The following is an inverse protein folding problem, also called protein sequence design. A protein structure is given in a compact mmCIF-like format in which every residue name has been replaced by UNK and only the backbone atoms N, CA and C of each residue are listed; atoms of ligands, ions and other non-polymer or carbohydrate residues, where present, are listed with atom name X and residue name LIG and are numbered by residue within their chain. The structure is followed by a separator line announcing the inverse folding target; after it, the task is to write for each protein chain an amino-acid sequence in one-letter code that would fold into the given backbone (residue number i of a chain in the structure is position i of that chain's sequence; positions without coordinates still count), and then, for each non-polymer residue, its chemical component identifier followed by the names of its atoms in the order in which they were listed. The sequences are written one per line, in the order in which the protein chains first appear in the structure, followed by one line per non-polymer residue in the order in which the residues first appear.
data_IF_012018272778
#
_entry.id   IF_012018272778
#
_cell.length_a   1.000
_cell.length_b   1.000
_cell.length_c   1.000
_cell.angle_alpha   90.00
_cell.angle_beta   90.00
_cell.angle_gamma   90.00
#
_symmetry.space_group_name_H-M   'P 1'
#
loop_
_entity.id
_entity.type
_entity.pdbx_description
1 polymer ?
#
# COMPACT_ATOMS: atom_id res chain seq x y z
N UNK A 1 12.92 -19.53 3.08
CA UNK A 1 12.87 -19.07 1.32
C UNK A 1 13.53 -19.97 -0.04
N UNK A 2 13.31 -20.29 -0.61
CA UNK A 2 13.82 -20.47 -1.88
C UNK A 2 15.20 -19.30 -2.17
N UNK A 3 16.05 -20.50 -2.55
CA UNK A 3 16.93 -18.88 -3.23
C UNK A 3 16.27 -17.23 -3.93
N UNK A 4 14.94 -17.88 -5.21
CA UNK A 4 14.91 -16.71 -5.68
C UNK A 4 14.46 -15.84 -4.88
N UNK A 5 13.62 -16.43 -4.03
CA UNK A 5 12.46 -15.33 -3.26
C UNK A 5 13.75 -14.61 -2.23
N UNK A 6 14.38 -15.45 -1.76
CA UNK A 6 15.93 -14.66 -0.87
C UNK A 6 16.54 -13.42 -1.87
N UNK A 7 16.74 -13.46 -3.36
CA UNK A 7 17.19 -12.43 -3.84
C UNK A 7 15.65 -11.07 -4.20
N UNK A 8 14.60 -11.86 -4.26
CA UNK A 8 13.19 -10.71 -4.18
C UNK A 8 13.39 -9.92 -3.16
N UNK A 9 13.25 -10.67 -1.89
CA UNK A 9 13.67 -10.38 -0.58
C UNK A 9 14.95 -8.95 -0.33
N UNK A 10 16.26 -9.45 -0.47
CA UNK A 10 17.06 -8.74 -0.60
C UNK A 10 16.86 -7.58 -1.54
N UNK A 11 16.74 -7.50 -2.72
CA UNK A 11 16.02 -6.09 -3.50
C UNK A 11 14.96 -5.22 -2.65
N UNK A 12 13.79 -5.76 -2.15
CA UNK A 12 12.61 -5.45 -1.54
C UNK A 12 13.84 -4.08 -0.07
N UNK A 13 14.69 -5.26 0.51
CA UNK A 13 15.59 -4.41 1.33
C UNK A 13 16.19 -3.40 0.78
N UNK A 14 17.07 -3.22 -0.43
CA UNK A 14 18.25 -2.36 -0.95
C UNK A 14 16.86 -1.28 -1.29
N UNK A 15 15.65 -1.73 -1.79
CA UNK A 15 14.99 -0.27 -2.41
C UNK A 15 14.28 0.62 -1.31
N UNK A 16 14.00 -0.42 0.06
CA UNK A 16 14.02 0.47 1.35
C UNK A 16 14.99 1.16 1.50
N UNK A 17 16.42 0.94 1.87
CA UNK A 17 17.25 1.46 2.51
C UNK A 17 17.95 2.63 1.18
N UNK A 18 17.75 2.37 0.28
CA UNK A 18 17.93 3.74 -0.98
C UNK A 18 16.61 4.43 -0.92
N UNK A 19 15.64 4.37 -0.71
CA UNK A 19 14.68 5.20 -0.21
C UNK A 19 14.41 6.22 0.91
N UNK A 20 14.96 5.54 2.13
CA UNK A 20 15.74 5.62 3.29
C UNK A 20 16.79 6.78 2.95
N UNK A 21 17.72 6.20 2.19
CA UNK A 21 18.77 7.28 1.94
C UNK A 21 18.57 8.83 1.65
N UNK A 22 17.37 8.39 0.87
CA UNK A 22 16.97 9.97 -0.39
C UNK A 22 16.26 10.23 0.77
N UNK A 23 15.65 10.43 1.49
CA UNK A 23 14.50 10.80 2.62
C UNK A 23 15.67 11.61 3.55
N UNK A 24 16.56 10.69 3.67
CA UNK A 24 17.33 11.34 4.90
C UNK A 24 18.18 12.55 4.39
N UNK A 25 18.68 12.59 2.98
CA UNK A 25 19.56 13.44 2.37
C UNK A 25 18.30 14.90 1.99
N UNK A 26 16.89 14.26 1.71
CA UNK A 26 16.03 15.18 1.48
C UNK A 26 15.66 16.01 2.48
N UNK A 27 15.42 15.28 3.65
CA UNK A 27 14.94 16.07 4.68
C UNK A 27 15.78 16.96 5.40
N UNK A 28 17.46 16.59 5.88
CA UNK A 28 18.64 17.63 5.44
C UNK A 28 18.43 18.73 5.17
N UNK A 29 18.24 18.79 3.55
CA UNK A 29 18.65 19.93 2.80
C UNK A 29 17.06 21.06 3.01
N UNK A 30 15.96 20.70 3.37
CA UNK A 30 14.86 21.21 3.32
C UNK A 30 14.39 21.64 5.03
N UNK A 31 15.23 21.09 5.69
CA UNK A 31 15.05 21.24 7.56
C UNK A 31 13.59 20.58 7.97
N UNK A 32 13.27 19.40 7.18
CA UNK A 32 12.20 18.57 7.50
C UNK A 32 12.76 17.79 9.20
N UNK A 33 11.67 17.81 9.71
CA UNK A 33 12.23 16.89 11.10
C UNK A 33 10.66 16.17 11.19
N UNK A 34 11.66 14.32 12.09
CA UNK A 34 10.22 13.73 12.66
C UNK A 34 10.61 14.16 13.75
N UNK A 35 9.07 13.95 14.58
CA UNK A 35 8.90 14.32 15.80
C UNK A 35 9.19 12.88 16.58
N UNK A 36 9.86 13.15 17.85
CA UNK A 36 10.79 11.93 18.27
C UNK A 36 9.98 11.12 18.89
N UNK A 37 8.63 11.37 19.66
CA UNK A 37 7.63 10.42 19.96
C UNK A 37 7.29 9.35 18.93
N UNK A 38 6.99 9.72 17.59
CA UNK A 38 6.93 8.51 16.46
C UNK A 38 8.13 8.18 16.38
N UNK A 39 9.02 8.87 15.84
CA UNK A 39 10.29 7.75 15.47
C UNK A 39 10.66 6.52 17.02
N UNK A 40 10.52 7.10 17.86
CA UNK A 40 10.68 6.03 19.33
C UNK A 40 10.25 5.03 19.16
N UNK A 41 8.59 5.49 18.90
CA UNK A 41 7.36 4.28 18.74
C UNK A 41 8.23 2.86 17.15
N UNK A 42 8.34 4.11 16.39
CA UNK A 42 8.48 3.15 15.05
C UNK A 42 9.86 2.65 15.04
N UNK A 43 10.96 3.20 15.74
CA UNK A 43 12.17 2.24 16.18
C UNK A 43 11.67 1.44 17.09
N UNK A 44 10.80 1.05 18.29
CA UNK A 44 10.51 0.15 18.78
C UNK A 44 10.06 -0.92 18.57
N UNK A 45 8.84 -0.49 17.24
CA UNK A 45 8.09 -1.23 16.79
C UNK A 45 9.21 -2.34 15.85
N UNK A 46 9.57 -1.70 15.07
CA UNK A 46 10.71 -2.72 14.51
C UNK A 46 11.63 -3.57 14.61
N UNK A 47 12.41 -2.56 15.83
CA UNK A 47 13.50 -3.78 16.76
C UNK A 47 12.61 -4.83 17.26
N UNK A 48 11.21 -4.91 18.03
CA UNK A 48 10.46 -5.94 18.34
C UNK A 48 10.09 -7.02 17.24
N UNK A 49 10.13 -6.50 15.56
CA UNK A 49 9.79 -7.38 14.90
C UNK A 49 11.30 -8.03 14.29
N UNK A 50 12.32 -7.34 14.60
CA UNK A 50 13.55 -7.97 14.22
C UNK A 50 14.00 -8.86 15.38
N UNK A 51 13.40 -8.29 16.59
CA UNK A 51 13.95 -9.59 17.30
C UNK A 51 13.23 -10.89 17.62
N UNK A 52 11.86 -10.79 17.04
CA UNK A 52 10.85 -12.05 16.58
C UNK A 52 11.69 -12.47 15.66
N UNK A 53 11.92 -11.71 14.53
CA UNK A 53 12.56 -13.05 13.30
C UNK A 53 14.20 -13.45 13.37
N UNK A 54 14.63 -12.44 14.91
CA UNK A 54 15.61 -13.39 15.17
C UNK A 54 15.54 -14.57 16.09
N UNK A 55 14.33 -14.58 16.84
CA UNK A 55 14.27 -15.61 17.34
C UNK A 55 13.76 -16.66 16.54
N UNK A 56 12.22 -16.33 15.88
CA UNK A 56 11.76 -17.34 14.90
C UNK A 56 13.40 -18.18 14.18
N UNK A 57 14.06 -17.24 13.50
CA UNK A 57 15.54 -17.83 12.84
C UNK A 57 15.93 -18.78 13.95
N UNK A 58 16.68 -18.73 15.03
CA UNK A 58 17.05 -19.28 15.78
C UNK A 58 16.21 -20.76 16.03
N UNK A 59 14.56 -20.82 16.23
CA UNK A 59 14.29 -21.62 16.70
C UNK A 59 14.09 -22.75 15.08
N UNK A 60 14.01 -22.18 14.18
CA UNK A 60 13.84 -22.67 13.12
C UNK A 60 15.38 -23.52 12.58
N UNK A 61 16.48 -23.40 13.13
CA UNK A 61 17.43 -23.84 13.76
C UNK A 61 17.31 -25.20 14.25
N UNK A 62 16.81 -25.85 15.65
CA UNK A 62 16.75 -26.29 16.41
C UNK A 62 15.98 -27.79 15.26
N UNK A 63 16.77 -28.56 15.86
CA UNK A 63 16.76 -29.95 14.84
C UNK A 63 15.07 -30.78 15.37
N UNK A 64 14.15 -30.62 15.23
CA UNK A 64 13.00 -30.98 15.81
C UNK A 64 12.86 -32.62 15.28
N UNK A 65 12.80 -33.31 15.95
CA UNK A 65 12.12 -35.33 16.04
C UNK A 65 11.07 -34.93 14.52
N UNK A 66 10.01 -34.14 14.62
CA UNK A 66 8.84 -33.57 13.99
C UNK A 66 9.31 -32.85 12.85
N UNK A 67 9.37 -33.49 10.86
CA UNK A 67 9.39 -32.62 10.41
C UNK A 67 8.56 -31.39 10.39
N UNK A 68 7.19 -31.82 10.92
CA UNK A 68 6.46 -30.69 10.47
C UNK A 68 6.22 -29.46 11.06
N UNK A 69 7.05 -29.68 12.43
CA UNK A 69 7.29 -28.61 13.56
C UNK A 69 8.16 -27.87 12.88
N UNK A 70 9.47 -28.23 11.97
CA UNK A 70 10.39 -27.91 11.71
C UNK A 70 9.81 -26.90 10.36
N UNK A 71 9.43 -27.46 9.44
CA UNK A 71 8.23 -26.75 8.48
C UNK A 71 7.60 -25.88 8.38
N UNK A 72 7.02 -25.78 9.82
CA UNK A 72 5.92 -24.94 10.39
C UNK A 72 7.29 -23.58 10.69
N UNK A 73 7.97 -23.74 11.82
CA UNK A 73 8.42 -22.57 12.11
C UNK A 73 9.24 -21.95 10.68
N UNK A 74 9.68 -22.58 10.30
CA UNK A 74 10.34 -21.75 8.76
C UNK A 74 9.74 -21.52 8.11
N UNK A 75 8.12 -21.65 7.76
CA UNK A 75 7.00 -20.56 7.00
C UNK A 75 6.56 -19.76 8.00
N UNK A 76 6.39 -19.48 9.05
CA UNK A 76 6.14 -18.69 10.07
C UNK A 76 7.06 -17.21 10.27
N UNK A 77 8.85 -17.94 10.21
CA UNK A 77 9.93 -17.37 9.72
C UNK A 77 9.99 -16.58 8.42
N UNK A 78 9.76 -16.84 7.48
CA UNK A 78 9.67 -16.46 6.16
C UNK A 78 8.43 -15.19 6.08
N UNK A 79 7.41 -15.40 6.99
CA UNK A 79 6.14 -14.40 6.82
C UNK A 79 6.56 -13.54 7.59
N UNK A 80 7.16 -13.12 8.41
CA UNK A 80 7.76 -12.63 9.68
C UNK A 80 8.66 -11.70 8.85
N UNK A 81 9.73 -12.05 8.47
CA UNK A 81 10.84 -12.05 7.38
C UNK A 81 9.65 -10.72 6.18
N UNK A 82 8.75 -10.87 6.11
CA UNK A 82 7.90 -10.17 4.75
C UNK A 82 7.53 -9.18 5.50
N UNK A 83 6.60 -9.77 6.35
CA UNK A 83 5.77 -8.43 7.67
C UNK A 83 7.31 -7.54 8.05
N UNK A 84 8.31 -7.74 8.45
CA UNK A 84 9.38 -6.75 8.66
C UNK A 84 9.46 -5.61 7.42
N UNK A 85 9.96 -6.18 6.61
CA UNK A 85 10.54 -5.45 5.27
C UNK A 85 9.04 -4.41 4.63
N UNK A 86 7.89 -5.33 4.86
CA UNK A 86 6.66 -4.35 4.41
C UNK A 86 6.51 -3.34 5.68
N UNK A 87 6.65 -3.08 6.61
CA UNK A 87 6.10 -2.35 7.81
C UNK A 87 7.63 -1.43 7.93
N UNK A 88 8.23 -1.73 7.75
CA UNK A 88 9.74 -0.75 7.47
C UNK A 88 9.65 0.02 6.42
N UNK A 89 9.39 -0.43 5.54
CA UNK A 89 8.73 0.09 3.43
C UNK A 89 7.86 0.96 3.70
N UNK A 90 6.87 0.75 4.29
CA UNK A 90 5.63 1.60 5.03
C UNK A 90 5.82 2.87 5.63
N UNK A 91 7.22 3.13 6.99
CA UNK A 91 6.91 3.92 7.38
C UNK A 91 8.30 5.12 6.68
N UNK A 92 9.16 4.56 5.91
CA UNK A 92 9.74 5.54 4.71
C UNK A 92 9.31 5.48 3.86
N UNK A 93 8.01 5.00 2.75
CA UNK A 93 7.43 5.43 1.80
C UNK A 93 6.57 6.92 2.76
N UNK A 94 6.11 6.69 3.75
CA UNK A 94 5.20 7.38 4.08
C UNK A 94 6.25 8.84 4.09
N UNK A 95 7.71 9.18 4.88
CA UNK A 95 8.44 10.09 4.93
C UNK A 95 8.21 10.35 3.61
N UNK A 96 9.19 9.86 2.46
CA UNK A 96 8.59 10.27 1.12
C UNK A 96 7.89 10.95 0.18
N UNK A 97 6.48 10.18 0.78
CA UNK A 97 5.17 11.04 0.80
C UNK A 97 5.28 12.52 1.18
N UNK A 98 5.72 12.84 2.18
CA UNK A 98 5.77 13.96 2.63
C UNK A 98 6.57 14.86 2.27
N UNK A 99 7.47 14.06 2.29
CA UNK A 99 8.80 14.93 1.28
C UNK A 99 7.90 15.66 -0.25
N UNK A 100 7.75 14.74 -0.62
CA UNK A 100 6.93 14.71 -1.84
C UNK A 100 6.10 16.20 -1.76
N UNK A 101 5.21 16.35 -1.08
CA UNK A 101 4.21 17.65 -1.05
C UNK A 101 5.40 18.81 -0.74
N UNK A 102 6.20 18.48 0.10
CA UNK A 102 6.90 19.87 0.49
C UNK A 102 7.22 20.51 -1.25
N UNK A 103 7.33 19.71 -2.47
CA UNK A 103 8.03 20.55 -3.48
C UNK A 103 6.89 21.76 -4.00
N UNK A 104 5.50 22.01 -3.82
CA UNK A 104 4.65 22.51 -4.13
C UNK A 104 4.40 23.11 -5.51
N UNK A 105 4.46 21.68 -6.37
CA UNK A 105 3.90 21.84 -7.87
C UNK A 105 2.63 22.24 -7.86
N UNK A 106 2.38 22.79 -8.80
CA UNK A 106 0.83 23.09 -9.00
C UNK A 106 0.19 22.34 -9.44
N UNK A 107 -1.81 22.94 -8.56
CA UNK A 107 -2.58 21.92 -7.82
C UNK A 107 -2.99 21.36 -9.72
N UNK A 108 -3.04 19.94 -9.79
CA UNK A 108 -4.16 19.36 -11.19
C UNK A 108 -5.48 19.33 -10.77
N UNK A 109 -5.77 20.15 -9.41
CA UNK A 109 -7.49 19.54 -9.09
C UNK A 109 -8.56 20.05 -10.04
N UNK A 110 -8.36 21.32 -10.57
CA UNK A 110 -9.19 21.64 -11.64
C UNK A 110 -9.46 20.63 -13.03
N UNK A 111 -7.88 20.13 -13.61
CA UNK A 111 -7.77 19.26 -14.99
C UNK A 111 -8.78 17.57 -13.85
N UNK A 112 -8.42 17.43 -12.91
CA UNK A 112 -9.28 16.12 -12.42
C UNK A 112 -10.92 16.61 -12.42
N UNK A 113 -11.28 17.61 -11.76
CA UNK A 113 -12.78 18.19 -12.08
C UNK A 113 -13.01 18.50 -13.36
N UNK A 114 -12.09 18.64 -14.51
CA UNK A 114 -12.86 18.97 -15.72
C UNK A 114 -13.00 17.77 -16.48
N UNK A 115 -11.98 16.34 -16.20
CA UNK A 115 -12.00 15.26 -16.50
C UNK A 115 -13.59 14.88 -16.35
N UNK A 116 -13.51 14.69 -14.67
CA UNK A 116 -15.11 14.37 -14.21
C UNK A 116 -15.82 14.42 -14.65
N UNK A 117 -16.46 16.18 -15.04
CA UNK A 117 -17.21 16.82 -15.80
C UNK A 117 -17.90 16.28 -17.35
N UNK A 118 -16.40 15.46 -17.86
CA UNK A 118 -16.48 15.26 -18.99
C UNK A 118 -17.06 14.18 -19.08
N UNK A 119 -16.85 13.05 -18.43
CA UNK A 119 -17.58 12.12 -18.01
C UNK A 119 -19.29 12.15 -17.60
N UNK A 120 -19.79 13.41 -17.30
CA UNK A 120 -21.05 14.04 -17.03
C UNK A 120 -20.96 13.47 -15.29
N UNK A 121 -19.53 13.29 -14.42
CA UNK A 121 -19.58 12.86 -13.07
C UNK A 121 -19.73 14.41 -12.47
N UNK A 122 -20.56 14.59 -11.14
CA UNK A 122 -20.18 15.08 -10.24
C UNK A 122 -20.01 14.81 -9.25
N UNK A 123 -19.16 15.39 -8.49
CA UNK A 123 -18.45 14.86 -7.36
C UNK A 123 -19.29 15.28 -5.80
N UNK A 124 -20.25 16.41 -5.68
CA UNK A 124 -20.64 17.13 -4.91
C UNK A 124 -22.11 16.56 -5.06
N UNK A 125 -23.19 16.01 -6.06
CA UNK A 125 -24.04 15.27 -6.08
C UNK A 125 -24.11 13.86 -5.90
N UNK A 126 -22.67 12.95 -5.97
CA UNK A 126 -23.06 11.55 -5.61
C UNK A 126 -22.60 11.88 -4.08
N UNK A 127 -21.72 12.71 -3.43
CA UNK A 127 -21.90 12.56 -1.74
C UNK A 127 -22.71 12.57 -1.14
N UNK A 128 -24.14 13.96 -2.21
CA UNK A 128 -25.00 14.65 -1.24
C UNK A 128 -25.99 13.19 -1.52
N UNK A 129 -26.14 12.56 -2.51
CA UNK A 129 -27.21 11.21 -2.29
C UNK A 129 -26.01 9.74 -1.74
N UNK A 130 -25.41 10.24 -1.57
CA UNK A 130 -25.01 8.51 -0.56
C UNK A 130 -24.86 9.35 0.85
N UNK A 131 -25.53 10.48 1.01
CA UNK A 131 -25.48 11.21 2.92
C UNK A 131 -26.85 10.84 2.83
N UNK A 132 -27.67 11.15 1.78
CA UNK A 132 -28.86 11.11 2.33
C UNK A 132 -29.63 9.63 2.31
N UNK A 133 -28.94 8.21 2.12
CA UNK A 133 -28.65 7.38 2.23
C UNK A 133 -27.96 6.27 3.84
N UNK A 134 -27.93 6.71 4.73
CA UNK A 134 -27.21 6.34 5.65
C UNK A 134 -27.07 4.93 6.19
N UNK A 135 -27.51 4.20 5.71
CA UNK A 135 -26.58 2.50 5.89
C UNK A 135 -25.64 2.43 4.75
N UNK A 136 -25.93 3.20 3.76
CA UNK A 136 -24.88 3.14 3.04
C UNK A 136 -23.67 4.00 2.69
N UNK A 137 -23.75 5.24 3.31
CA UNK A 137 -22.41 6.05 4.31
C UNK A 137 -21.63 5.28 5.30
N UNK A 138 -22.62 4.27 5.87
CA UNK A 138 -22.00 3.78 6.75
C UNK A 138 -21.31 2.69 6.24
N UNK A 139 -21.83 1.95 5.38
CA UNK A 139 -21.22 0.50 4.79
C UNK A 139 -20.23 1.02 4.16
N UNK A 140 -20.35 1.92 3.42
CA UNK A 140 -18.98 2.28 2.51
C UNK A 140 -17.97 3.20 3.59
N UNK A 141 -18.26 3.34 4.24
CA UNK A 141 -17.50 4.35 5.19
C UNK A 141 -16.48 2.55 6.43
N UNK A 142 -17.00 1.58 6.80
CA UNK A 142 -16.94 0.49 6.93
C UNK A 142 -15.93 -0.02 6.01
N UNK A 143 -16.23 -0.31 4.38
CA UNK A 143 -15.60 -0.63 3.26
C UNK A 143 -13.77 0.10 3.22
N UNK A 144 -14.18 1.40 3.12
CA UNK A 144 -12.76 2.53 3.13
C UNK A 144 -12.20 2.09 4.83
N UNK A 145 -12.33 2.22 5.41
CA UNK A 145 -11.79 1.71 6.60
C UNK A 145 -10.64 0.26 6.96
N UNK A 146 -11.55 -0.45 6.21
CA UNK A 146 -11.25 -2.52 6.04
C UNK A 146 -9.56 -1.97 4.91
N UNK A 147 -9.49 -1.45 4.34
CA UNK A 147 -8.17 -0.84 3.61
C UNK A 147 -6.91 -1.22 4.54
N UNK A 148 -7.27 -0.44 5.59
CA UNK A 148 -5.83 -0.56 6.70
C UNK A 148 -6.11 -1.71 7.41
N UNK A 149 -7.10 -2.34 7.83
CA UNK A 149 -7.19 -3.62 8.71
C UNK A 149 -6.68 -4.75 7.33
N UNK A 150 -6.85 -4.87 6.14
CA UNK A 150 -6.69 -5.51 5.24
C UNK A 150 -5.20 -5.86 4.83
N UNK A 151 -4.17 -4.59 5.26
CA UNK A 151 -2.82 -4.76 5.11
C UNK A 151 -2.14 -5.78 6.27
N UNK A 152 -3.04 -5.76 6.85
CA UNK A 152 -2.41 -7.10 8.39
C UNK A 152 -3.10 -8.29 8.06
N UNK A 153 -4.53 -8.14 7.42
CA UNK A 153 -5.41 -9.12 7.69
C UNK A 153 -4.99 -10.07 6.61
N UNK A 154 -4.60 -9.74 5.29
CA UNK A 154 -4.02 -10.77 4.37
C UNK A 154 -2.99 -11.32 4.45
N UNK A 155 -1.44 -10.82 4.82
CA UNK A 155 -0.54 -11.02 5.11
C UNK A 155 -0.70 -11.90 6.23
N UNK A 156 -1.50 -12.29 7.14
CA UNK A 156 -1.83 -13.09 8.18
C UNK A 156 -2.55 -14.58 7.88
N UNK A 157 -3.57 -14.14 6.69
CA UNK A 157 -4.02 -15.48 6.23
C UNK A 157 -3.25 -15.77 5.11
N UNK A 158 -2.34 -15.22 4.07
CA UNK A 158 -1.65 -15.94 3.25
C UNK A 158 -0.71 -16.66 3.80
N UNK A 159 0.04 -16.06 5.32
CA UNK A 159 0.87 -17.02 6.40
C UNK A 159 0.21 -18.69 6.99
N UNK A 160 -1.21 -18.14 7.40
CA UNK A 160 -1.88 -19.63 7.55
C UNK A 160 -1.82 -20.32 6.73
N UNK A 161 -2.21 -20.03 5.07
CA UNK A 161 -2.40 -20.60 4.16
C UNK A 161 -1.18 -21.21 3.93
N UNK A 162 -0.16 -20.72 4.17
CA UNK A 162 1.23 -21.42 3.49
C UNK A 162 1.63 -20.97 2.16
N UNK A 163 0.55 -19.99 1.54
CA UNK A 163 0.76 -19.21 0.24
C UNK A 163 2.25 -18.31 0.23
N UNK A 164 3.36 -18.91 0.61
CA UNK A 164 4.54 -17.80 0.51
C UNK A 164 4.87 -17.26 -0.34
N UNK A 165 4.73 -18.13 -2.38
CA UNK A 165 4.77 -16.98 -2.89
C UNK A 165 3.46 -15.72 -3.04
N UNK A 166 2.12 -15.97 -2.89
CA UNK A 166 1.74 -14.89 -2.87
C UNK A 166 1.66 -14.17 -2.27
N UNK A 167 2.24 -13.97 -0.95
CA UNK A 167 2.09 -13.70 0.51
C UNK A 167 3.59 -12.08 -0.19
N UNK A 168 4.69 -12.98 -1.00
CA UNK A 168 5.63 -11.89 -1.44
C UNK A 168 5.87 -11.11 -2.64
N UNK A 169 4.32 -11.42 -3.39
CA UNK A 169 4.15 -11.29 -4.70
C UNK A 169 3.11 -10.18 -4.19
N UNK A 170 2.20 -10.56 -3.18
CA UNK A 170 1.89 -9.25 -2.42
C UNK A 170 2.62 -7.81 -2.08
N UNK A 171 3.24 -8.46 -1.03
CA UNK A 171 4.39 -7.63 -0.09
C UNK A 171 5.17 -6.52 -1.41
N UNK A 172 5.36 -6.96 -2.54
CA UNK A 172 5.99 -6.15 -3.67
C UNK A 172 5.30 -5.37 -4.17
N UNK A 173 3.77 -6.04 -4.65
CA UNK A 173 2.88 -5.43 -5.24
C UNK A 173 2.54 -3.54 -4.42
N UNK A 174 2.81 -3.62 -3.03
CA UNK A 174 2.34 -3.23 -2.26
C UNK A 174 3.48 -1.72 -2.45
N UNK A 175 4.57 -2.54 -2.05
CA UNK A 175 5.84 -1.43 -2.08
C UNK A 175 5.93 -0.69 -3.88
N UNK A 176 5.66 -1.30 -4.54
CA UNK A 176 5.42 -0.84 -6.13
C UNK A 176 4.34 0.14 -6.08
N UNK A 177 3.34 -0.27 -5.70
CA UNK A 177 1.84 0.68 -5.72
C UNK A 177 2.34 2.24 -5.07
N UNK A 178 2.66 2.28 -3.97
CA UNK A 178 2.68 2.41 -3.01
C UNK A 178 3.98 4.12 -3.81
N UNK A 179 4.95 3.54 -4.43
CA UNK A 179 6.23 3.90 -4.52
C UNK A 179 5.47 4.79 -5.98
N UNK A 180 5.17 3.87 -6.78
CA UNK A 180 4.07 4.45 -8.12
C UNK A 180 3.67 5.65 -8.13
N UNK A 181 2.68 5.72 -6.96
CA UNK A 181 1.29 6.53 -6.57
C UNK A 181 1.77 8.05 -6.13
N UNK A 182 3.01 7.87 -5.07
CA UNK A 182 4.13 8.96 -4.89
C UNK A 182 4.46 9.21 -6.20
N UNK A 183 5.42 8.73 -6.82
CA UNK A 183 6.04 9.32 -8.01
C UNK A 183 5.13 10.24 -8.95
N UNK A 184 3.83 9.59 -9.07
CA UNK A 184 3.11 10.24 -10.04
C UNK A 184 2.45 11.48 -9.23
N UNK A 185 2.01 11.25 -8.20
CA UNK A 185 1.47 12.58 -7.77
C UNK A 185 2.15 13.92 -7.21
N UNK A 186 3.43 13.19 -7.34
CA UNK A 186 4.50 14.64 -7.33
C UNK A 186 4.28 15.45 -8.51
N UNK A 187 4.43 15.19 -9.70
CA UNK A 187 4.35 16.18 -10.40
C UNK A 187 2.54 16.91 -10.99
N UNK A 188 1.88 15.62 -10.04
CA UNK A 188 -0.22 16.31 -10.52
C UNK A 188 -0.48 15.96 -9.16
N UNK A 189 0.01 16.92 -8.15
CA UNK A 189 -0.61 16.91 -6.74
C UNK A 189 -2.13 17.13 -6.51
N UNK A 190 -2.80 16.98 -6.38
CA UNK A 190 -4.44 17.39 -6.10
C UNK A 190 -5.04 17.83 -4.77
N UNK A 191 -6.01 18.38 -3.93
CA UNK A 191 -6.19 18.05 -2.70
C UNK A 191 -7.12 17.34 -3.07
N UNK A 192 -7.54 16.89 -1.72
CA UNK A 192 -9.20 16.26 -1.43
C UNK A 192 -10.21 16.84 -1.91
N UNK A 193 -11.22 16.13 -2.80
CA UNK A 193 -12.51 16.74 -2.89
C UNK A 193 -13.18 17.20 -1.78
N UNK A 194 -13.49 16.74 -0.41
CA UNK A 194 -13.89 17.78 0.52
C UNK A 194 -13.29 19.14 0.65
N UNK A 195 -11.82 19.25 0.84
CA UNK A 195 -11.41 20.32 0.94
C UNK A 195 -11.91 21.13 -0.30
N UNK A 196 -11.87 20.58 -1.89
CA UNK A 196 -12.19 21.59 -2.83
C UNK A 196 -13.52 22.02 -2.58
N UNK A 197 -14.35 21.00 -2.19
CA UNK A 197 -15.72 21.92 -2.25
C UNK A 197 -16.06 21.97 -0.80
N UNK A 198 -15.12 22.82 -0.22
CA UNK A 198 -15.38 23.16 1.25
C UNK A 198 -16.67 22.06 2.18
N UNK A 199 -16.65 20.62 1.76
CA UNK A 199 -17.21 19.64 2.69
C UNK A 199 -16.56 19.28 3.76
N UNK A 200 -17.58 19.25 5.00
CA UNK A 200 -16.80 18.79 6.45
C UNK A 200 -17.68 17.96 6.98
N UNK A 201 -17.01 16.52 6.92
CA UNK A 201 -17.90 15.49 7.87
C UNK A 201 -17.35 14.98 8.31
N UNK A 202 -17.64 15.20 9.92
CA UNK A 202 -17.01 14.75 11.03
C UNK A 202 -17.10 12.82 11.26
N UNK A 203 -17.86 12.34 10.53
CA UNK A 203 -17.65 10.81 9.95
C UNK A 203 -16.56 10.57 9.20
N UNK A 204 -15.67 11.38 8.27
CA UNK A 204 -15.15 11.00 7.50
C UNK A 204 -13.54 11.74 7.31
N UNK A 205 -12.44 11.10 7.93
CA UNK A 205 -11.33 11.29 8.34
C UNK A 205 -10.53 11.78 7.45
N UNK A 206 -10.67 11.50 5.98
CA UNK A 206 -10.26 12.77 5.06
C UNK A 206 -10.52 14.24 4.77
N UNK A 207 -11.67 14.49 5.79
CA UNK A 207 -11.75 15.92 5.65
C UNK A 207 -10.98 16.84 6.54
N UNK A 208 -10.10 16.51 7.54
CA UNK A 208 -8.44 16.78 7.87
C UNK A 208 -7.48 16.41 7.51
N UNK A 209 -7.17 17.30 6.41
CA UNK A 209 -5.61 16.77 5.67
C UNK A 209 -4.18 17.46 5.87
N UNK A 210 -3.78 17.01 6.36
CA UNK A 210 -2.08 17.46 6.51
C UNK A 210 -1.28 18.46 5.18
N UNK A 211 -2.17 17.99 4.30
CA UNK A 211 -1.47 18.33 2.68
C UNK A 211 -1.50 19.84 2.74
N UNK A 212 -2.14 20.92 3.11
CA UNK A 212 -2.28 22.29 3.14
C UNK A 212 -0.84 22.74 3.77
N UNK A 213 -0.94 21.97 5.12
CA UNK A 213 -0.12 22.70 5.93
C UNK A 213 1.46 21.98 6.05
N UNK A 214 1.88 21.14 5.19
CA UNK A 214 3.04 20.78 4.55
C UNK A 214 3.33 21.44 3.34
N UNK A 215 2.61 21.25 2.38
CA UNK A 215 2.67 22.01 1.29
C UNK A 215 2.74 23.11 1.05
N UNK A 216 2.50 24.63 2.00
CA UNK A 216 2.91 25.60 2.02
C UNK A 216 3.41 26.42 3.20
N UNK A 217 4.55 25.05 3.67
CA UNK A 217 5.20 24.99 4.78
C UNK A 217 5.22 25.96 5.83
N UNK A 218 3.55 25.51 6.61
CA UNK A 218 3.26 25.92 7.73
C UNK A 218 3.88 25.44 9.21
N UNK A 219 4.14 23.87 8.27
CA UNK A 219 5.68 22.81 9.15
C UNK A 219 6.17 21.91 8.36
N UNK A 220 7.03 21.43 8.72
CA UNK A 220 8.15 21.15 8.96
C UNK A 220 8.59 19.61 9.41
N UNK A 221 7.27 19.28 10.68
CA UNK A 221 7.76 18.32 11.78
C UNK A 221 6.55 17.63 11.31
N UNK A 222 7.31 16.39 11.01
CA UNK A 222 6.31 15.37 11.01
C UNK A 222 5.61 14.35 12.52
N UNK A 223 4.94 13.60 12.79
CA UNK A 223 4.44 12.59 13.53
C UNK A 223 4.59 11.06 12.55
N UNK A 224 5.12 10.33 12.78
CA UNK A 224 4.79 9.14 11.79
C UNK A 224 3.88 8.45 12.58
N UNK A 225 3.56 8.21 13.84
CA UNK A 225 2.23 8.15 14.16
C UNK A 225 0.78 8.67 14.17
N UNK A 226 0.79 9.66 13.50
CA UNK A 226 -0.29 10.57 13.50
C UNK A 226 -0.91 10.28 11.60
N UNK A 227 0.60 9.96 10.93
CA UNK A 227 0.71 10.20 9.77
C UNK A 227 -0.42 9.98 8.76
N UNK A 228 -0.53 10.70 7.54
CA UNK A 228 -1.76 10.42 7.03
C UNK A 228 -1.26 9.97 5.68
N UNK A 229 -2.22 9.79 4.51
CA UNK A 229 -2.24 9.05 3.42
C UNK A 229 -2.58 11.08 2.65
N UNK A 230 -1.24 11.61 1.81
CA UNK A 230 -1.77 12.74 1.35
C UNK A 230 -1.87 12.44 -0.14
N UNK A 231 -1.29 11.46 -0.83
CA UNK A 231 -1.58 11.35 -2.23
C UNK A 231 -3.03 11.16 -2.63
N UNK A 232 -3.69 11.78 -4.11
CA UNK A 232 -4.96 11.89 -4.17
C UNK A 232 -4.59 10.68 -5.25
N UNK A 233 -3.54 11.04 -6.38
CA UNK A 233 -3.69 10.63 -8.02
C UNK A 233 -2.72 10.15 -8.13
N UNK A 234 -2.83 8.53 -8.65
CA UNK A 234 -3.88 8.13 -8.29
C UNK A 234 -4.67 7.41 -7.52
N UNK A 235 -5.46 6.92 -7.53
CA UNK A 235 -6.21 6.73 -5.74
C UNK A 235 -4.99 5.54 -5.28
N UNK A 236 -4.52 5.31 -4.41
CA UNK A 236 -3.35 3.84 -3.73
C UNK A 236 -4.49 3.35 -3.59
N UNK A 237 -5.77 4.01 -2.74
CA UNK A 237 -6.87 2.73 -2.00
C UNK A 237 -7.44 1.26 -3.31
N UNK A 238 -7.98 2.33 -4.22
CA UNK A 238 -8.48 1.50 -5.59
C UNK A 238 -7.11 0.48 -6.23
N UNK A 239 -5.71 0.87 -6.24
CA UNK A 239 -5.12 -0.47 -6.56
C UNK A 239 -4.73 -1.25 -5.49
N UNK A 240 -4.91 -0.65 -3.95
CA UNK A 240 -4.47 -1.64 -3.06
C UNK A 240 -5.97 -2.84 -2.82
N UNK A 241 -7.05 -2.00 -3.43
CA UNK A 241 -8.34 -3.27 -3.53
C UNK A 241 -7.91 -4.13 -4.29
N UNK A 242 -7.63 -3.94 -5.46
CA UNK A 242 -7.41 -4.87 -6.68
C UNK A 242 -6.06 -5.69 -6.38
N UNK A 243 -4.80 -5.33 -5.59
CA UNK A 243 -3.91 -6.08 -5.07
C UNK A 243 -4.43 -7.13 -3.67
N UNK A 244 -5.24 -6.53 -2.61
CA UNK A 244 -5.98 -7.05 -2.04
C UNK A 244 -6.74 -8.06 -2.48
N UNK A 245 -7.94 -8.33 -3.06
CA UNK A 245 -8.42 -9.32 -4.09
C UNK A 245 -7.83 -10.19 -4.18
N UNK A 246 -6.83 -10.00 -5.02
CA UNK A 246 -5.33 -10.82 -5.93
C UNK A 246 -5.04 -11.14 -5.36
N UNK A 247 -4.28 -11.13 -4.50
CA UNK A 247 -3.40 -11.81 -3.17
C UNK A 247 -4.27 -13.00 -2.83
N UNK A 248 -5.51 -13.08 -2.81
CA UNK A 248 -6.20 -14.16 -1.64
C UNK A 248 -6.97 -15.14 -3.12
N UNK A 249 -6.55 -14.79 -4.49
CA UNK A 249 -7.08 -15.36 -5.16
C UNK A 249 -7.20 -17.00 -5.22
N UNK A 250 -5.89 -17.53 -4.57
CA UNK A 250 -5.80 -19.03 -4.10
C UNK A 250 -6.35 -19.46 -2.84
N UNK A 251 -7.25 -18.59 -2.18
CA UNK A 251 -7.78 -19.07 -0.55
C UNK A 251 -9.64 -19.21 -1.42
N UNK A 252 -9.61 -20.52 -1.28
CA UNK A 252 -11.09 -20.82 -1.89
C UNK A 252 -12.46 -19.74 -1.67
N UNK A 253 -12.50 -19.78 -0.49
CA UNK A 253 -13.45 -19.17 0.33
C UNK A 253 -13.36 -17.94 0.81
N UNK A 254 -12.26 -17.68 0.51
CA UNK A 254 -11.84 -16.18 1.50
C UNK A 254 -12.25 -15.13 -0.38
N UNK A 255 -11.80 -15.37 -1.13
CA UNK A 255 -11.58 -15.09 -2.39
C UNK A 255 -12.61 -14.55 -2.86
N UNK A 256 -13.78 -14.85 -2.17
CA UNK A 256 -15.27 -14.57 -3.52
C UNK A 256 -15.58 -13.13 -2.25
N UNK A 257 -15.61 -13.29 -0.99
CA UNK A 257 -15.56 -12.12 0.12
C UNK A 257 -14.78 -11.15 -0.16
N UNK A 258 -13.44 -11.35 -0.30
CA UNK A 258 -12.52 -10.44 -1.07
C UNK A 258 -12.66 -9.63 -2.41
N UNK A 259 -13.26 -9.79 -3.04
CA UNK A 259 -13.94 -9.35 -4.31
C UNK A 259 -14.75 -8.53 -3.85
N UNK A 260 -16.22 -9.13 -3.19
CA UNK A 260 -16.69 -8.18 -2.65
C UNK A 260 -16.75 -6.99 -1.87
N UNK A 261 -16.09 -7.35 -0.69
CA UNK A 261 -15.47 -6.46 0.38
C UNK A 261 -14.77 -4.57 -0.84
N UNK A 262 -13.39 -5.50 -1.75
CA UNK A 262 -12.67 -4.71 -2.57
C UNK A 262 -13.33 -3.63 -3.30
N UNK A 263 -14.37 -4.36 -4.49
CA UNK A 263 -15.39 -3.68 -4.66
C UNK A 263 -15.89 -2.53 -4.39
N UNK A 264 -16.54 -3.22 -2.88
CA UNK A 264 -17.31 -2.08 -2.47
C UNK A 264 -16.27 -0.90 -1.91
N UNK A 265 -14.82 -1.39 -1.52
CA UNK A 265 -13.87 -0.58 -1.17
C UNK A 265 -13.53 0.89 -2.24
N UNK A 266 -13.28 0.60 -3.54
CA UNK A 266 -13.12 0.98 -4.87
C UNK A 266 -13.96 2.26 -4.89
N UNK A 267 -15.39 1.76 -4.36
CA UNK A 267 -16.55 2.57 -4.78
C UNK A 267 -16.28 3.75 -3.30
N UNK A 268 -16.18 2.99 -2.20
CA UNK A 268 -16.34 4.04 -1.25
C UNK A 268 -14.60 5.20 -1.32
N UNK A 269 -13.68 4.66 -1.95
CA UNK A 269 -12.90 5.76 -2.47
C UNK A 269 -13.24 7.53 -2.78
N UNK A 270 -14.64 7.82 -3.66
CA UNK A 270 -15.11 8.47 -3.94
C UNK A 270 -15.61 9.24 -3.00
N UNK A 271 -16.30 8.63 -1.87
CA UNK A 271 -17.27 9.23 -1.08
C UNK A 271 -16.53 9.50 0.52
N UNK A 272 -15.47 8.49 0.65
CA UNK A 272 -14.86 8.32 2.06
C UNK A 272 -13.61 9.07 2.25
N UNK A 273 -13.05 8.70 0.79
CA UNK A 273 -11.64 8.99 0.74
C UNK A 273 -11.27 10.99 0.20
N UNK A 274 -12.45 11.22 -0.67
CA UNK A 274 -12.65 12.30 -1.03
C UNK A 274 -11.72 12.60 -2.16
N UNK A 275 -11.77 11.14 -3.54
CA UNK A 275 -10.78 11.31 -4.52
C UNK A 275 -11.72 11.29 -5.85
N UNK A 276 -11.36 12.09 -6.70
CA UNK A 276 -12.16 12.13 -8.03
C UNK A 276 -12.37 10.66 -8.75
N UNK A 277 -13.25 11.03 -9.44
CA UNK A 277 -13.76 9.78 -10.45
C UNK A 277 -11.95 9.56 -11.32
N UNK A 278 -11.78 10.68 -11.91
CA UNK A 278 -10.33 10.45 -12.22
C UNK A 278 -8.87 9.25 -12.17
N UNK A 279 -9.26 10.14 -10.45
CA UNK A 279 -8.07 8.88 -9.85
C UNK A 279 -8.33 7.55 -9.83
N UNK A 280 -10.00 7.35 -9.48
CA UNK A 280 -10.21 6.04 -9.05
C UNK A 280 -9.81 5.25 -10.41
N UNK A 281 -10.41 5.76 -11.36
CA UNK A 281 -9.94 4.86 -12.76
C UNK A 281 -8.82 4.93 -13.39
N UNK A 282 -8.00 5.65 -13.03
CA UNK A 282 -6.72 5.96 -12.70
C UNK A 282 -5.89 4.74 -11.85
N UNK A 283 -6.61 4.89 -11.32
CA UNK A 283 -5.93 3.59 -9.83
C UNK A 283 -6.25 2.49 -10.04
N UNK A 284 -7.47 2.15 -11.15
CA UNK A 284 -7.80 0.62 -11.60
C UNK A 284 -6.88 0.04 -13.06
N UNK A 285 -6.14 0.54 -13.24
CA UNK A 285 -5.40 0.79 -14.43
C UNK A 285 -4.37 0.64 -13.77
N UNK A 286 -3.47 1.67 -13.41
CA UNK A 286 -2.56 1.39 -12.36
C UNK A 286 -2.48 -0.16 -11.48
N UNK A 287 -3.33 -0.16 -11.13
CA UNK A 287 -3.58 -1.64 -10.38
C UNK A 287 -3.41 -2.93 -10.88
N UNK A 288 -3.96 -2.91 -12.39
CA UNK A 288 -3.76 -4.15 -12.95
C UNK A 288 -2.55 -3.86 -13.78
N UNK A 289 -1.54 -2.88 -14.35
CA UNK A 289 -0.69 -2.66 -14.60
C UNK A 289 -0.02 -3.78 -13.74
N UNK A 290 0.30 -2.87 -12.44
CA UNK A 290 1.01 -3.39 -10.95
C UNK A 290 1.18 -5.07 -10.38
N UNK A 291 -0.12 -5.54 -10.72
CA UNK A 291 -0.16 -7.11 -10.87
C UNK A 291 0.44 -7.31 -11.97
N UNK A 292 0.07 -7.15 -12.87
CA UNK A 292 0.55 -7.65 -14.32
C UNK A 292 2.53 -7.89 -14.19
N UNK A 293 2.91 -6.91 -14.24
CA UNK A 293 4.51 -6.17 -14.06
C UNK A 293 4.64 -7.26 -13.20
N UNK A 294 4.24 -7.35 -12.04
CA UNK A 294 5.22 -7.78 -10.53
C UNK A 294 4.59 -9.24 -10.41
N UNK A 295 3.72 -9.55 -10.98
CA UNK A 295 3.59 -11.57 -11.05
C UNK A 295 4.61 -11.62 -12.27
N UNK A 296 4.66 -11.37 -13.31
CA UNK A 296 5.81 -11.26 -14.66
C UNK A 296 7.36 -11.74 -14.06
N UNK A 297 7.41 -10.59 -13.29
CA UNK A 297 8.63 -10.62 -12.65
C UNK A 297 8.94 -11.88 -11.59
N UNK A 298 7.94 -12.01 -10.55
CA UNK A 298 8.05 -13.39 -9.65
C UNK A 298 7.71 -14.27 -10.09
N UNK A 299 7.06 -14.79 -10.96
CA UNK A 299 7.22 -15.93 -12.22
C UNK A 299 7.91 -16.74 -12.77
N UNK A 300 8.90 -15.35 -13.41
CA UNK A 300 10.00 -15.72 -14.14
C UNK A 300 11.69 -16.33 -13.14
N UNK A 301 11.11 -15.42 -11.67
CA UNK A 301 12.57 -15.56 -11.00
C UNK A 301 12.04 -16.99 -9.83
N UNK A 302 10.88 -17.46 -10.16
CA UNK A 302 10.15 -18.54 -9.46
C UNK A 302 10.31 -20.18 -10.31
N UNK A 303 10.35 -19.62 -11.90
CA UNK A 303 11.28 -21.07 -13.01
C UNK A 303 12.16 -20.91 -12.97
N UNK A 304 12.68 -22.16 -12.60
CA UNK A 304 13.81 -22.61 -13.05
C UNK A 304 14.17 -22.37 -14.53
N UNK A 305 15.68 -21.98 -14.88
CA UNK A 305 16.28 -21.79 -16.19
C UNK A 305 15.72 -23.05 -17.12
N UNK A 306 16.03 -24.30 -16.46
CA UNK A 306 16.14 -25.18 -16.97
C UNK A 306 14.72 -25.49 -17.76
N UNK A 307 13.29 -25.05 -17.07
CA UNK A 307 12.39 -25.37 -17.90
C UNK A 307 12.16 -24.26 -19.47
N UNK A 308 12.61 -23.10 -19.32
CA UNK A 308 12.37 -22.00 -20.02
C UNK A 308 12.78 -22.56 -21.46
N UNK A 309 13.32 -24.06 -21.86
CA UNK A 309 14.08 -24.52 -23.78
C UNK A 309 12.97 -25.07 -24.01
N UNK A 310 12.09 -24.31 -25.19
CA UNK A 310 11.01 -24.77 -25.43
C UNK A 310 11.25 -26.03 -26.25
N UNK A 311 10.31 -27.21 -25.95
CA UNK A 311 10.57 -28.64 -26.53
C UNK A 311 10.59 -28.08 -28.24
N UNK A 312 11.62 -27.47 -29.19
CA UNK A 312 11.81 -27.23 -30.44
C UNK A 312 12.34 -28.51 -30.69
N UNK A 313 11.90 -29.18 -31.63
CA UNK A 313 12.37 -30.32 -32.97
C UNK A 313 12.52 -31.52 -31.89
N UNK A 314 11.50 -32.56 -32.30
CA UNK A 314 11.70 -33.85 -33.24
C UNK A 314 10.86 -33.49 -34.30
N UNK A 315 11.04 -33.77 -35.77
CA UNK A 315 10.95 -33.83 -36.57
C UNK A 315 11.07 -35.48 -36.81
#
# INVERSE_FOLDING_TARGET
MPKQMRALYGAAWQFTFLMLLIDCIWAARIGFRLERSGVALTIALTCGLVVIDAVLWIVSRVPFKNVDRSMFYRHVLDAFLWLTVMATFSKVGVVFQYLCVTTNFPLATHAFIAADAALGFHWPDLYRWVQAHPWLHTALAWAYKSGACQLLVIPAILAVTRNTQDYAEFVVQFMVSATLVILISLPFPAESAFVHFGIHDPNTASTVSDFALFRNGHTRELNLSLAQGLVSFPSLHTILALCYAYALRHVRYVFPMAIALNALMIVSTLTQGGHYLADVLSGLVAGAVVICVVRRVVFRLAVPAAEQIPSAVTS
#
